data_IF_372187010683
#
_entry.id   IF_372187010683
#
_cell.length_a   1.000
_cell.length_b   1.000
_cell.length_c   1.000
_cell.angle_alpha   90.00
_cell.angle_beta   90.00
_cell.angle_gamma   90.00
#
_symmetry.space_group_name_H-M   'P 1'
#
loop_
_entity.id
_entity.type
_entity.pdbx_description
1 polymer ?
#
# COMPACT_ATOMS: atom_id res chain seq x y z
N UNK A 1 -45.55 -1.21 2.15
CA UNK A 1 -44.73 -0.81 0.65
C UNK A 1 -44.24 0.45 1.38
N UNK A 2 -42.78 0.21 1.36
CA UNK A 2 -42.27 1.54 1.34
C UNK A 2 -41.34 1.90 0.36
N UNK A 3 -41.83 3.01 -0.68
CA UNK A 3 -41.76 3.45 -1.62
C UNK A 3 -40.05 3.80 -1.54
N UNK A 4 -38.94 3.24 -2.67
CA UNK A 4 -37.65 3.67 -1.91
C UNK A 4 -37.17 5.31 -2.56
N UNK A 5 -38.19 6.17 -3.02
CA UNK A 5 -38.05 7.36 -3.13
C UNK A 5 -38.26 8.37 -2.32
N UNK A 6 -38.90 8.18 -1.26
CA UNK A 6 -39.09 8.57 0.04
C UNK A 6 -37.83 8.62 1.16
N UNK A 7 -36.62 9.63 0.38
CA UNK A 7 -35.90 10.33 1.21
C UNK A 7 -36.03 11.38 2.43
N UNK A 8 -37.52 11.72 2.60
CA UNK A 8 -37.86 12.22 3.66
C UNK A 8 -38.02 11.47 5.35
N UNK A 9 -37.72 10.30 5.22
CA UNK A 9 -38.34 9.64 6.27
C UNK A 9 -37.02 8.85 7.31
N UNK A 10 -36.24 9.66 6.88
CA UNK A 10 -34.70 9.65 7.84
C UNK A 10 -34.39 10.60 8.82
N UNK A 11 -34.44 10.78 9.86
CA UNK A 11 -34.66 11.86 10.86
C UNK A 11 -33.27 11.55 12.16
N UNK A 12 -33.13 12.50 11.88
CA UNK A 12 -32.02 12.90 12.95
C UNK A 12 -32.40 13.86 14.15
N UNK A 13 -32.72 13.30 15.35
CA UNK A 13 -33.76 13.87 16.90
C UNK A 13 -34.57 14.36 16.18
N UNK A 14 -35.41 13.65 15.64
CA UNK A 14 -37.01 13.78 15.49
C UNK A 14 -37.11 15.26 14.42
N UNK A 15 -35.43 15.40 13.38
CA UNK A 15 -36.17 16.30 12.34
C UNK A 15 -35.61 15.54 10.56
N UNK A 16 -36.37 15.79 9.98
CA UNK A 16 -35.51 15.06 8.73
C UNK A 16 -33.92 15.12 8.44
N UNK A 17 -33.49 14.53 8.19
CA UNK A 17 -31.54 14.20 8.26
C UNK A 17 -31.39 15.40 7.01
N UNK A 18 -31.76 15.70 5.94
CA UNK A 18 -32.11 16.43 4.91
C UNK A 18 -32.22 17.93 5.44
N UNK A 19 -32.50 18.12 6.35
CA UNK A 19 -32.40 19.65 7.06
C UNK A 19 -31.43 20.02 7.83
N UNK A 20 -30.12 18.83 8.31
CA UNK A 20 -29.22 19.07 9.07
C UNK A 20 -28.02 19.10 7.89
N UNK A 21 -26.66 19.73 8.27
CA UNK A 21 -25.41 20.43 7.82
C UNK A 21 -24.72 18.94 7.48
N UNK A 22 -24.25 18.92 6.28
CA UNK A 22 -23.44 17.74 5.86
C UNK A 22 -22.69 16.82 6.83
N UNK A 23 -22.22 17.82 7.85
CA UNK A 23 -21.18 17.28 8.79
C UNK A 23 -21.93 16.67 10.02
N UNK A 24 -23.36 17.06 10.08
CA UNK A 24 -24.25 16.13 11.11
C UNK A 24 -24.77 15.58 10.79
N UNK A 25 -24.85 14.84 9.37
CA UNK A 25 -25.41 13.63 8.62
C UNK A 25 -24.38 12.66 8.53
N UNK A 26 -23.26 12.71 8.41
CA UNK A 26 -22.36 11.91 8.51
C UNK A 26 -22.07 11.88 9.89
N UNK A 27 -21.84 12.71 10.86
CA UNK A 27 -21.75 12.17 12.17
C UNK A 27 -22.64 11.47 12.51
N UNK A 28 -24.40 11.21 12.49
CA UNK A 28 -25.41 10.60 12.54
C UNK A 28 -25.34 9.25 12.14
N UNK A 29 -24.32 8.73 10.80
CA UNK A 29 -23.98 7.72 9.80
C UNK A 29 -23.10 7.38 10.99
N UNK A 30 -21.96 7.60 11.52
CA UNK A 30 -21.01 7.37 11.83
C UNK A 30 -21.44 6.45 13.24
N UNK A 31 -22.52 7.47 13.68
CA UNK A 31 -22.90 7.00 15.59
C UNK A 31 -24.11 6.08 14.65
N UNK A 32 -24.42 5.14 13.71
CA UNK A 32 -25.46 4.84 13.89
C UNK A 32 -26.94 4.75 13.87
N UNK A 33 -27.19 5.92 13.72
CA UNK A 33 -28.38 6.86 13.99
C UNK A 33 -29.36 7.08 12.41
N UNK A 34 -27.98 7.05 11.32
CA UNK A 34 -29.13 6.78 9.98
C UNK A 34 -28.40 5.77 9.18
N UNK A 35 -29.37 4.86 8.67
CA UNK A 35 -28.95 3.78 8.44
C UNK A 35 -28.43 3.55 7.05
N UNK A 36 -27.78 2.22 6.42
CA UNK A 36 -27.05 2.41 5.02
C UNK A 36 -28.28 2.30 4.21
N UNK A 37 -30.03 1.91 4.25
CA UNK A 37 -30.24 1.38 3.22
C UNK A 37 -31.26 3.13 2.75
N UNK A 38 -30.78 4.21 3.84
CA UNK A 38 -31.02 5.94 3.37
C UNK A 38 -30.11 6.27 2.88
N UNK A 39 -28.83 5.81 3.26
CA UNK A 39 -27.83 6.57 1.94
C UNK A 39 -27.62 6.14 0.71
N UNK A 40 -28.00 4.69 0.93
CA UNK A 40 -28.25 4.01 -0.76
C UNK A 40 -29.00 4.30 -1.74
N UNK A 41 -30.81 5.11 -0.87
CA UNK A 41 -31.75 5.77 -1.76
C UNK A 41 -31.18 6.99 -2.00
N UNK A 42 -30.67 7.44 -0.75
CA UNK A 42 -30.10 9.01 -1.26
C UNK A 42 -29.21 8.91 -2.49
N UNK A 43 -28.03 8.04 -2.71
CA UNK A 43 -27.25 7.70 -3.66
C UNK A 43 -28.28 7.52 -5.29
N UNK A 44 -29.12 6.80 -5.15
CA UNK A 44 -29.92 6.15 -5.88
C UNK A 44 -30.70 7.69 -6.75
N UNK A 45 -31.46 8.15 -5.89
CA UNK A 45 -32.00 9.49 -6.49
C UNK A 45 -30.79 10.55 -7.02
N UNK A 46 -30.22 10.83 -6.29
CA UNK A 46 -28.73 11.20 -6.95
C UNK A 46 -28.53 11.16 -8.39
N UNK A 47 -28.33 9.64 -8.64
CA UNK A 47 -27.91 9.77 -9.99
C UNK A 47 -28.56 9.22 -10.99
N UNK A 48 -30.01 9.18 -10.53
CA UNK A 48 -31.15 9.73 -11.81
C UNK A 48 -31.30 11.20 -11.49
N UNK A 49 -30.88 11.87 -10.89
CA UNK A 49 -31.24 13.22 -10.82
C UNK A 49 -29.78 14.12 -11.94
N UNK A 50 -28.88 13.43 -11.75
CA UNK A 50 -27.70 13.43 -12.50
C UNK A 50 -26.77 12.91 -13.42
N UNK A 51 -27.45 12.55 -14.26
CA UNK A 51 -27.44 11.32 -14.92
C UNK A 51 -25.67 10.99 -15.83
N UNK A 52 -24.80 12.20 -16.21
CA UNK A 52 -23.81 12.99 -16.60
C UNK A 52 -23.09 12.58 -15.64
N UNK A 53 -23.35 12.19 -14.09
CA UNK A 53 -22.34 12.49 -13.05
C UNK A 53 -22.61 10.59 -11.80
N UNK A 54 -20.88 10.47 -11.89
CA UNK A 54 -20.25 8.99 -11.57
C UNK A 54 -20.70 9.09 -10.09
N UNK A 55 -21.23 7.63 -9.42
CA UNK A 55 -20.73 7.50 -7.80
C UNK A 55 -19.91 8.35 -6.92
N UNK A 56 -18.73 8.73 -7.89
CA UNK A 56 -17.94 9.37 -7.02
C UNK A 56 -17.89 10.77 -6.80
N UNK A 57 -18.57 11.75 -7.70
CA UNK A 57 -19.50 12.86 -7.47
C UNK A 57 -20.31 13.22 -6.50
N UNK A 58 -21.34 11.96 -6.33
CA UNK A 58 -22.59 11.62 -5.33
C UNK A 58 -21.49 11.74 -4.23
N UNK A 59 -20.55 10.67 -3.70
CA UNK A 59 -19.49 10.79 -3.14
C UNK A 59 -18.93 11.94 -2.80
N UNK A 60 -18.09 13.12 -3.22
CA UNK A 60 -18.14 14.24 -3.30
C UNK A 60 -18.78 15.10 -2.77
N UNK A 61 -20.03 14.50 -2.44
CA UNK A 61 -21.52 16.02 -1.92
C UNK A 61 -21.62 15.08 -0.20
N UNK A 62 -21.65 13.73 -0.76
CA UNK A 62 -22.32 12.98 0.62
C UNK A 62 -21.52 12.22 0.89
N UNK A 63 -20.72 12.35 1.41
CA UNK A 63 -19.69 11.87 2.08
C UNK A 63 -20.08 10.69 3.26
N UNK A 64 -20.25 9.09 2.90
CA UNK A 64 -20.51 8.32 4.02
C UNK A 64 -20.14 8.63 5.56
N UNK A 65 -18.77 8.60 5.76
CA UNK A 65 -18.19 9.14 6.79
C UNK A 65 -16.85 10.14 6.69
N UNK A 66 -16.18 10.41 7.73
CA UNK A 66 -15.29 11.18 8.19
C UNK A 66 -14.44 11.05 7.17
N UNK A 67 -14.12 10.04 7.15
CA UNK A 67 -12.62 9.83 6.47
C UNK A 67 -12.92 10.03 4.84
N UNK A 68 -14.21 9.47 4.50
CA UNK A 68 -14.38 9.70 3.32
C UNK A 68 -14.59 11.34 2.78
N UNK A 69 -15.64 11.93 4.29
CA UNK A 69 -15.42 13.59 3.55
C UNK A 69 -14.09 13.80 3.83
N UNK A 70 -13.37 13.86 4.46
CA UNK A 70 -11.83 14.15 4.08
C UNK A 70 -11.16 14.24 2.43
N UNK A 71 -11.29 12.44 1.84
CA UNK A 71 -10.66 12.46 0.89
C UNK A 71 -11.63 13.28 0.06
N UNK A 72 -12.55 14.14 0.03
CA UNK A 72 -13.38 15.04 -0.97
C UNK A 72 -12.81 16.36 -0.57
N UNK A 73 -12.15 16.58 -0.10
CA UNK A 73 -11.81 18.03 0.08
C UNK A 73 -10.79 18.37 -0.88
N UNK A 74 -10.23 17.53 -2.19
CA UNK A 74 -9.26 18.25 -2.90
C UNK A 74 -7.91 18.23 -2.39
N UNK A 75 -7.53 17.31 -0.84
CA UNK A 75 -5.91 17.02 -0.64
C UNK A 75 -5.11 15.87 -0.77
N UNK A 76 -5.97 14.94 -1.08
CA UNK A 76 -5.70 13.69 -1.78
C UNK A 76 -4.47 13.68 -2.43
N UNK A 77 -3.23 13.11 -2.15
CA UNK A 77 -2.09 13.05 -2.71
C UNK A 77 -2.04 12.51 -4.25
N UNK A 78 -2.70 11.57 -4.44
CA UNK A 78 -3.34 10.50 -5.29
C UNK A 78 -4.28 10.64 -6.37
N UNK A 79 -4.57 10.54 -7.33
CA UNK A 79 -5.71 10.68 -8.32
C UNK A 79 -7.03 9.98 -7.92
N UNK A 80 -8.35 9.97 -7.12
CA UNK A 80 -9.02 9.42 -6.59
C UNK A 80 -9.73 8.80 -7.58
N UNK A 81 -10.02 9.78 -9.11
CA UNK A 81 -10.49 8.69 -10.22
C UNK A 81 -9.49 7.68 -10.31
N UNK A 82 -8.44 7.14 -10.40
CA UNK A 82 -7.44 6.24 -10.25
C UNK A 82 -7.28 5.48 -9.74
N UNK A 83 -7.68 5.96 -8.52
CA UNK A 83 -7.30 4.69 -7.74
C UNK A 83 -8.99 4.09 -7.81
N UNK A 84 -10.26 4.94 -7.35
CA UNK A 84 -11.53 3.74 -8.10
C UNK A 84 -11.02 3.19 -9.22
N UNK A 85 -10.84 3.22 -10.20
CA UNK A 85 -10.31 1.94 -11.23
C UNK A 85 -9.93 0.89 -11.35
N UNK A 86 -8.80 1.51 -9.89
CA UNK A 86 -7.90 0.10 -9.51
C UNK A 86 -8.98 -0.48 -8.67
N UNK A 87 -9.95 -0.02 -7.51
CA UNK A 87 -11.00 -0.25 -6.65
C UNK A 87 -12.27 -1.30 -7.76
N UNK A 88 -12.49 -0.88 -9.51
CA UNK A 88 -13.10 -1.58 -9.52
C UNK A 88 -13.15 -2.81 -10.36
N UNK A 89 -10.97 -2.49 -11.10
CA UNK A 89 -10.28 -3.57 -11.38
C UNK A 89 -10.35 -4.73 -10.62
N UNK A 90 -10.50 -4.56 -9.34
CA UNK A 90 -10.09 -6.42 -8.01
C UNK A 90 -11.52 -6.44 -8.44
N UNK A 91 -12.78 -5.81 -7.98
CA UNK A 91 -14.05 -6.44 -8.30
C UNK A 91 -14.47 -7.18 -9.60
N UNK A 92 -13.90 -6.58 -10.89
CA UNK A 92 -14.22 -7.03 -11.74
C UNK A 92 -13.78 -8.33 -11.88
N UNK A 93 -12.11 -8.42 -11.31
CA UNK A 93 -11.45 -9.90 -11.79
C UNK A 93 -11.75 -10.58 -10.30
N UNK A 94 -12.64 -10.41 -9.82
CA UNK A 94 -12.71 -11.34 -8.74
C UNK A 94 -11.79 -11.72 -7.62
N UNK A 95 -10.75 -10.90 -7.31
CA UNK A 95 -9.68 -10.76 -6.65
C UNK A 95 -9.97 -11.44 -5.26
N UNK A 96 -9.26 -12.23 -4.84
CA UNK A 96 -10.04 -12.91 -3.12
C UNK A 96 -8.72 -13.12 -2.92
N UNK A 97 -7.95 -13.02 -1.52
CA UNK A 97 -7.42 -13.20 -0.49
C UNK A 97 -7.32 -14.24 -0.03
N UNK A 98 -6.38 -15.06 -0.11
CA UNK A 98 -5.96 -16.10 0.87
C UNK A 98 -5.27 -15.78 2.36
N UNK A 99 -6.24 -15.92 3.41
CA UNK A 99 -5.84 -15.26 4.75
C UNK A 99 -4.98 -16.08 5.69
N UNK A 100 -3.86 -16.36 5.98
CA UNK A 100 -2.59 -17.08 6.49
C UNK A 100 -1.76 -16.64 7.22
N UNK A 101 -0.50 -17.61 6.90
CA UNK A 101 0.72 -17.10 7.68
C UNK A 101 1.48 -18.17 6.82
N UNK A 102 2.82 -18.15 7.22
CA UNK A 102 3.97 -19.40 6.45
C UNK A 102 4.43 -19.83 7.51
N UNK A 103 4.10 -21.50 7.16
CA UNK A 103 5.34 -21.97 8.20
C UNK A 103 6.39 -22.84 7.24
N UNK A 104 7.08 -22.92 8.47
CA UNK A 104 8.30 -23.81 8.16
C UNK A 104 8.43 -25.41 7.67
N UNK A 105 8.36 -25.60 6.60
CA UNK A 105 8.83 -26.57 5.89
C UNK A 105 10.34 -27.58 5.88
N UNK A 106 11.36 -26.90 5.48
CA UNK A 106 12.76 -27.23 5.52
C UNK A 106 13.59 -25.86 6.03
N UNK A 107 14.99 -26.02 5.56
CA UNK A 107 15.90 -25.31 6.32
C UNK A 107 15.63 -23.64 6.22
N UNK A 108 15.43 -23.56 4.21
CA UNK A 108 15.14 -22.31 4.03
C UNK A 108 13.27 -22.07 3.16
N UNK A 109 12.90 -23.20 3.46
CA UNK A 109 11.78 -23.30 2.87
C UNK A 109 10.25 -22.96 3.44
N UNK A 110 9.18 -22.51 2.59
CA UNK A 110 8.01 -21.81 3.60
C UNK A 110 6.73 -22.37 2.97
N UNK A 111 5.84 -22.84 3.37
CA UNK A 111 4.82 -22.76 2.83
C UNK A 111 3.63 -22.54 3.34
N UNK A 112 2.70 -21.95 2.70
CA UNK A 112 1.30 -21.12 3.00
C UNK A 112 0.45 -21.97 3.69
N UNK A 113 -0.39 -21.59 4.55
CA UNK A 113 -0.56 -22.24 5.72
C UNK A 113 -2.25 -21.13 6.09
N UNK A 114 -3.48 -21.65 5.44
CA UNK A 114 -4.46 -20.74 6.22
C UNK A 114 -5.08 -20.81 7.21
N UNK A 115 -5.08 -19.48 7.75
CA UNK A 115 -5.55 -18.96 9.17
C UNK A 115 -6.68 -18.35 8.97
N UNK A 116 -7.81 -18.52 9.98
CA UNK A 116 -8.43 -17.08 10.13
C UNK A 116 -7.91 -16.62 10.47
N UNK A 117 -7.96 -15.03 10.25
CA UNK A 117 -7.85 -13.47 10.75
C UNK A 117 -5.88 -13.93 10.65
N UNK A 118 -5.16 -14.44 9.88
CA UNK A 118 -4.19 -14.32 9.87
C UNK A 118 -3.59 -13.43 9.24
N UNK A 119 -2.42 -12.81 9.25
CA UNK A 119 -1.70 -11.54 8.97
C UNK A 119 -1.09 -11.37 7.61
N UNK A 120 -1.28 -12.31 6.83
CA UNK A 120 -1.27 -12.52 5.58
C UNK A 120 -2.29 -11.98 4.94
N UNK A 121 -2.59 -11.52 3.66
CA UNK A 121 -3.22 -12.10 2.57
C UNK A 121 -2.32 -12.43 1.15
N UNK A 122 -2.46 -13.14 0.83
CA UNK A 122 -2.12 -13.96 -0.22
C UNK A 122 -3.07 -14.30 -1.41
N UNK A 123 -2.28 -13.58 -2.53
CA UNK A 123 -2.87 -12.93 -3.99
C UNK A 123 -2.83 -13.92 -5.11
N UNK A 124 -1.06 -14.27 -4.81
CA UNK A 124 -0.30 -14.95 -6.19
C UNK A 124 0.59 -15.49 -5.08
N UNK A 125 0.55 -17.03 -5.26
CA UNK A 125 1.81 -18.17 -4.88
C UNK A 125 3.52 -17.39 -5.75
N UNK A 126 4.23 -18.01 -5.45
CA UNK A 126 5.47 -17.45 -5.57
C UNK A 126 5.54 -18.28 -7.39
N UNK A 127 5.80 -17.71 -8.54
CA UNK A 127 5.77 -18.45 -9.46
C UNK A 127 7.47 -18.38 -9.89
N UNK A 128 7.70 -20.21 -10.24
CA UNK A 128 8.97 -20.33 -10.65
C UNK A 128 9.90 -19.66 -11.32
N UNK A 129 10.93 -18.93 -11.54
CA UNK A 129 11.53 -18.21 -12.20
C UNK A 129 11.44 -16.75 -12.52
N UNK A 130 10.03 -16.33 -11.65
CA UNK A 130 9.54 -15.13 -11.13
C UNK A 130 10.77 -14.49 -10.20
N UNK A 131 11.06 -12.93 -10.25
CA UNK A 131 11.80 -12.23 -9.60
C UNK A 131 10.53 -11.56 -8.42
N UNK A 132 10.53 -11.42 -7.34
CA UNK A 132 10.10 -10.53 -6.46
C UNK A 132 11.04 -9.40 -5.83
N UNK A 133 9.99 -8.32 -5.08
CA UNK A 133 10.65 -7.17 -4.70
C UNK A 133 9.99 -7.27 -3.37
N UNK A 134 10.23 -6.75 -2.37
CA UNK A 134 9.25 -6.58 -0.98
C UNK A 134 9.79 -5.54 -0.52
N UNK A 135 8.97 -4.40 -0.01
CA UNK A 135 9.12 -2.89 0.62
C UNK A 135 8.72 -3.49 1.64
N UNK A 136 9.44 -3.34 3.17
CA UNK A 136 8.98 -3.40 4.44
C UNK A 136 9.36 -1.82 5.29
N UNK A 137 8.13 -1.50 5.40
CA UNK A 137 7.41 -0.47 6.78
C UNK A 137 7.87 -1.13 8.04
N UNK A 138 8.53 -0.30 9.30
CA UNK A 138 8.75 -0.84 10.34
C UNK A 138 7.93 0.08 11.53
N UNK A 139 6.90 -0.71 12.44
CA UNK A 139 6.61 0.17 13.51
C UNK A 139 6.86 -0.37 14.98
N UNK A 140 6.74 0.28 15.57
CA UNK A 140 7.25 0.36 17.26
C UNK A 140 6.77 -1.33 17.85
N UNK A 141 5.77 -1.46 17.14
CA UNK A 141 4.73 -2.52 17.93
C UNK A 141 3.86 -2.54 18.81
N UNK A 142 3.38 -1.48 19.46
CA UNK A 142 2.81 -1.11 19.76
C UNK A 142 1.18 -1.89 19.90
N UNK A 143 0.41 -2.23 20.94
CA UNK A 143 -0.93 -2.45 20.32
C UNK A 143 -1.93 -1.68 19.58
N UNK A 144 -1.79 -0.31 20.20
CA UNK A 144 -2.55 0.55 19.47
C UNK A 144 -1.75 1.57 18.69
N UNK A 145 -0.60 1.41 18.56
CA UNK A 145 0.54 2.09 17.27
C UNK A 145 -0.19 1.65 15.88
N UNK A 146 1.04 1.98 14.79
CA UNK A 146 1.31 1.99 13.07
C UNK A 146 1.15 0.47 13.18
N UNK A 147 1.07 -0.53 12.20
CA UNK A 147 1.20 -1.68 11.21
C UNK A 147 2.24 -1.74 11.21
N UNK A 148 3.62 -2.95 11.36
CA UNK A 148 4.62 -3.44 10.66
C UNK A 148 4.21 -3.89 9.30
N UNK A 149 4.65 -3.47 7.78
CA UNK A 149 3.88 -4.14 6.89
C UNK A 149 5.40 -4.35 5.64
N UNK A 150 4.92 -5.64 5.30
CA UNK A 150 5.77 -5.96 4.01
C UNK A 150 4.41 -5.63 2.72
N UNK A 151 5.02 -5.68 1.89
CA UNK A 151 4.31 -5.40 0.34
C UNK A 151 5.00 -6.32 -0.77
N UNK A 152 4.41 -7.23 -0.64
CA UNK A 152 5.26 -8.10 -1.81
C UNK A 152 4.64 -7.79 -3.28
N UNK A 153 5.96 -7.85 -4.06
CA UNK A 153 5.41 -7.39 -5.71
C UNK A 153 6.22 -8.21 -6.56
N UNK A 154 5.57 -8.86 -7.96
CA UNK A 154 6.08 -9.93 -8.36
C UNK A 154 6.51 -8.58 -9.40
N UNK A 155 8.00 -8.87 -10.19
CA UNK A 155 8.49 -8.16 -11.41
C UNK A 155 7.40 -8.84 -12.56
N UNK A 156 6.89 -8.18 -13.40
CA UNK A 156 6.26 -8.38 -14.76
C UNK A 156 7.25 -7.45 -15.70
N UNK A 157 8.15 -7.91 -16.44
CA UNK A 157 8.83 -6.72 -17.08
C UNK A 157 8.84 -5.36 -16.63
N UNK A 158 8.03 -4.38 -17.01
CA UNK A 158 8.74 -3.12 -16.18
C UNK A 158 7.67 -2.37 -15.49
N UNK A 159 6.54 -3.66 -15.60
CA UNK A 159 5.37 -3.51 -14.07
C UNK A 159 5.77 -4.10 -12.84
N UNK A 160 4.47 -3.99 -11.72
CA UNK A 160 4.57 -4.70 -10.60
C UNK A 160 3.21 -5.26 -10.50
N UNK A 161 3.30 -6.72 -9.86
CA UNK A 161 2.16 -7.18 -9.28
C UNK A 161 1.57 -7.43 -8.29
N UNK A 162 1.04 -7.07 -7.72
CA UNK A 162 1.25 -7.45 -5.91
C UNK A 162 0.54 -8.28 -5.15
N UNK A 163 1.41 -9.41 -5.11
CA UNK A 163 1.52 -10.99 -4.68
C UNK A 163 0.64 -11.25 -3.55
N UNK A 164 1.06 -10.19 -2.20
CA UNK A 164 1.10 -10.67 -1.00
C UNK A 164 1.12 -9.35 0.38
N UNK A 165 0.57 -9.55 0.82
CA UNK A 165 0.49 -8.11 1.83
C UNK A 165 0.41 -8.85 3.05
N UNK A 166 1.50 -8.43 3.51
CA UNK A 166 1.32 -9.16 5.43
C UNK A 166 1.33 -7.51 6.24
N UNK A 167 0.43 -7.02 7.03
CA UNK A 167 0.16 -5.90 8.03
C UNK A 167 -0.08 -6.41 9.04
N UNK A 168 0.77 -6.47 10.42
CA UNK A 168 0.59 -7.07 11.62
C UNK A 168 0.92 -6.08 12.46
N UNK A 169 0.95 -6.08 14.07
CA UNK A 169 1.87 -4.87 14.75
C UNK A 169 2.37 -5.90 15.69
N UNK A 170 3.48 -6.34 15.88
CA UNK A 170 4.61 -6.92 15.87
C UNK A 170 5.64 -5.79 15.81
N UNK A 171 6.71 -6.34 16.89
CA UNK A 171 7.96 -5.74 17.03
C UNK A 171 8.72 -5.80 16.14
N UNK A 172 10.25 -4.99 15.81
CA UNK A 172 10.88 -5.19 15.18
C UNK A 172 11.85 -6.16 14.61
N UNK A 173 12.20 -7.11 15.56
CA UNK A 173 12.58 -8.50 15.56
C UNK A 173 12.06 -9.30 14.74
N UNK A 174 10.18 -9.22 15.08
CA UNK A 174 9.67 -10.01 14.93
C UNK A 174 9.52 -10.10 13.28
N UNK A 175 9.86 -8.85 13.19
CA UNK A 175 9.48 -7.97 11.53
C UNK A 175 10.21 -8.94 10.72
N UNK A 176 11.72 -8.86 11.12
CA UNK A 176 12.81 -8.88 10.96
C UNK A 176 12.13 -10.45 10.23
N UNK A 177 11.91 -11.16 11.10
CA UNK A 177 11.93 -12.82 10.82
C UNK A 177 10.31 -13.03 9.89
N UNK A 178 9.57 -11.98 10.15
CA UNK A 178 8.50 -12.13 8.90
C UNK A 178 8.83 -11.96 7.41
N UNK A 179 10.20 -10.46 7.15
CA UNK A 179 10.47 -10.26 5.98
C UNK A 179 11.06 -11.19 5.66
N UNK A 180 12.27 -11.92 5.95
CA UNK A 180 13.35 -13.30 5.93
C UNK A 180 12.44 -14.04 5.51
N UNK A 181 11.36 -15.01 6.16
CA UNK A 181 10.62 -15.99 5.70
C UNK A 181 9.56 -15.82 4.71
N UNK A 182 9.22 -14.37 4.34
CA UNK A 182 8.55 -13.77 3.02
C UNK A 182 9.49 -13.83 1.54
N UNK A 183 11.03 -13.51 2.03
CA UNK A 183 11.97 -13.29 1.24
C UNK A 183 11.96 -14.62 0.85
N UNK A 184 12.40 -15.68 1.56
CA UNK A 184 12.82 -17.28 0.94
C UNK A 184 11.59 -17.89 -0.44
N UNK A 185 9.90 -17.42 1.04
CA UNK A 185 9.33 -17.93 -0.08
C UNK A 185 8.83 -17.63 -1.09
N UNK A 186 9.58 -16.38 -1.32
CA UNK A 186 8.67 -15.40 -3.07
C UNK A 186 10.69 -15.44 -3.64
N UNK A 187 11.24 -16.72 -3.99
CA UNK A 187 11.93 -16.86 -4.69
C UNK A 187 13.36 -16.20 -3.96
N UNK A 188 14.07 -16.12 -2.99
CA UNK A 188 14.93 -14.98 -3.24
C UNK A 188 14.89 -13.51 -3.11
N UNK A 189 13.41 -12.94 -2.82
CA UNK A 189 13.15 -11.99 -3.14
C UNK A 189 13.73 -10.84 -2.57
N UNK A 190 14.06 -9.54 -3.37
CA UNK A 190 14.83 -8.45 -3.19
C UNK A 190 14.22 -7.24 -1.84
N UNK A 191 14.46 -7.63 -0.74
CA UNK A 191 13.81 -6.52 0.29
C UNK A 191 14.78 -5.07 0.25
N UNK A 192 13.67 -3.85 0.98
CA UNK A 192 13.96 -2.48 0.87
C UNK A 192 13.09 -2.44 2.39
N UNK A 193 14.32 -2.48 2.83
CA UNK A 193 13.69 -2.43 4.47
C UNK A 193 13.66 -0.75 4.66
N UNK A 194 13.35 -0.12 5.24
CA UNK A 194 13.20 1.40 6.03
C UNK A 194 14.57 1.28 6.93
N UNK A 195 15.50 2.25 6.74
CA UNK A 195 16.41 1.82 8.11
C UNK A 195 16.72 3.08 9.01
N UNK A 196 15.68 3.64 8.82
CA UNK A 196 15.57 4.98 10.10
C UNK A 196 14.88 4.10 11.88
N UNK A 197 15.17 4.40 12.58
CA UNK A 197 14.26 4.04 14.02
C UNK A 197 14.38 2.58 14.76
N UNK A 198 13.01 2.14 14.39
CA UNK A 198 13.27 0.93 14.30
C UNK A 198 13.19 -0.22 13.30
N UNK A 199 13.64 0.08 11.99
CA UNK A 199 13.72 -0.14 10.79
C UNK A 199 15.10 -0.37 11.06
N UNK A 200 15.91 -0.02 11.69
CA UNK A 200 17.41 -0.81 11.96
C UNK A 200 17.64 -1.45 13.14
N UNK A 201 16.56 -2.10 13.92
CA UNK A 201 16.24 -3.58 13.94
C UNK A 201 16.20 -4.84 13.10
N UNK A 202 15.25 -4.15 12.07
CA UNK A 202 15.03 -5.14 11.28
C UNK A 202 16.38 -5.43 10.53
N UNK A 203 17.05 -4.34 9.83
CA UNK A 203 18.02 -4.26 9.36
C UNK A 203 19.14 -5.21 9.55
N UNK A 204 19.17 -4.58 11.15
CA UNK A 204 20.67 -5.51 12.35
C UNK A 204 20.55 -7.01 12.39
N UNK A 205 19.19 -7.67 12.11
CA UNK A 205 18.69 -8.75 12.01
C UNK A 205 19.10 -9.82 10.66
N UNK A 206 18.47 -8.57 9.46
CA UNK A 206 18.59 -9.71 8.24
C UNK A 206 19.76 -9.69 8.14
N UNK A 207 20.99 -8.63 8.18
CA UNK A 207 22.71 -8.76 7.38
C UNK A 207 22.85 -10.28 7.69
N UNK A 208 22.89 -10.77 8.62
CA UNK A 208 23.56 -12.00 8.85
C UNK A 208 22.56 -13.29 8.12
N UNK A 209 21.42 -13.03 7.82
CA UNK A 209 20.68 -13.86 7.55
C UNK A 209 20.23 -14.09 5.81
N UNK A 210 20.32 -12.63 5.31
CA UNK A 210 19.74 -12.71 4.24
C UNK A 210 20.42 -11.60 3.06
N UNK A 211 20.66 -12.00 2.10
CA UNK A 211 21.96 -11.38 1.50
C UNK A 211 21.18 -10.18 0.39
N UNK A 212 19.89 -10.91 -0.45
CA UNK A 212 19.66 -9.71 -1.25
C UNK A 212 18.56 -8.68 -0.91
N UNK A 213 19.37 -7.86 -0.24
CA UNK A 213 18.87 -6.70 0.45
C UNK A 213 19.21 -5.30 -0.68
N UNK A 214 18.16 -4.20 -0.70
CA UNK A 214 18.50 -2.78 -1.37
C UNK A 214 19.68 -2.46 -0.47
N UNK A 215 20.66 -1.77 -1.10
CA UNK A 215 21.92 -1.00 -0.49
C UNK A 215 21.87 0.42 -0.81
N UNK A 216 22.10 1.51 -0.09
CA UNK A 216 21.93 2.63 -0.79
C UNK A 216 23.49 3.35 -0.57
N UNK A 217 24.00 3.69 -1.90
CA UNK A 217 25.50 4.19 -1.58
C UNK A 217 25.56 5.73 -0.86
N UNK A 218 26.50 6.18 0.32
CA UNK A 218 26.49 7.13 0.56
C UNK A 218 27.87 7.59 0.68
N UNK A 219 28.31 8.99 0.11
CA UNK A 219 29.70 9.67 0.42
C UNK A 219 30.34 9.83 1.49
N UNK A 220 30.82 9.62 2.54
CA UNK A 220 31.14 9.96 4.10
C UNK A 220 32.03 11.44 3.86
N UNK A 221 31.97 12.25 4.65
CA UNK A 221 32.09 13.36 4.23
C UNK A 221 33.57 13.83 4.78
N UNK A 222 34.49 13.28 4.87
CA UNK A 222 36.25 13.23 5.71
C UNK A 222 36.51 12.17 4.85
N UNK A 223 36.19 10.88 4.04
CA UNK A 223 37.29 10.22 3.82
C UNK A 223 36.84 10.12 2.08
N UNK A 224 36.06 11.04 1.31
CA UNK A 224 35.54 10.57 -0.08
C UNK A 224 35.64 9.25 -0.65
N UNK A 225 34.99 8.22 0.55
CA UNK A 225 34.63 6.71 0.12
C UNK A 225 33.62 6.47 0.50
N UNK A 226 32.85 6.17 -0.73
CA UNK A 226 31.33 5.36 -1.19
C UNK A 226 31.67 4.17 -0.09
N UNK A 227 30.32 4.22 0.75
CA UNK A 227 30.17 3.58 1.71
C UNK A 227 28.96 2.80 1.55
N UNK A 228 28.57 1.49 1.32
CA UNK A 228 27.08 1.20 0.92
C UNK A 228 26.35 0.57 2.69
N UNK A 229 25.52 1.18 2.82
CA UNK A 229 24.22 0.72 4.05
C UNK A 229 23.16 0.41 3.21
N UNK A 230 22.69 -0.76 4.15
CA UNK A 230 21.29 -1.40 4.09
C UNK A 230 20.40 -0.66 4.14
N UNK A 231 19.59 -0.80 3.66
CA UNK A 231 18.28 -0.30 3.75
C UNK A 231 18.27 1.23 3.36
N UNK A 232 16.67 1.43 3.31
CA UNK A 232 16.24 2.56 2.54
C UNK A 232 16.27 3.87 3.66
N UNK A 233 16.85 5.18 3.62
CA UNK A 233 16.95 5.92 4.66
C UNK A 233 15.62 6.71 4.42
N UNK A 234 14.88 7.07 4.86
CA UNK A 234 12.90 8.26 5.11
C UNK A 234 13.83 9.56 5.64
N UNK A 235 13.77 10.51 4.67
CA UNK A 235 13.56 12.33 5.11
C UNK A 235 12.29 12.88 4.75
N UNK A 236 12.11 13.73 4.82
CA UNK A 236 11.33 14.71 4.21
C UNK A 236 11.35 14.66 2.39
N UNK A 237 12.86 14.95 2.03
CA UNK A 237 13.25 14.51 0.65
C UNK A 237 13.10 13.25 0.06
N UNK A 238 13.82 11.96 0.79
CA UNK A 238 13.70 10.90 0.15
C UNK A 238 12.05 10.56 0.32
N UNK A 239 11.62 10.53 1.31
CA UNK A 239 10.04 10.42 1.38
C UNK A 239 8.86 10.96 0.31
N UNK A 240 9.68 12.34 0.51
CA UNK A 240 8.66 12.94 -1.17
C UNK A 240 8.73 12.18 -2.54
N UNK A 241 10.36 12.04 -3.05
CA UNK A 241 10.56 11.35 -3.88
C UNK A 241 10.15 9.71 -3.88
N UNK A 242 10.08 8.94 -3.30
CA UNK A 242 9.56 7.91 -3.24
C UNK A 242 8.19 7.92 -3.80
N UNK A 243 7.12 8.66 -2.67
CA UNK A 243 6.19 8.85 -2.99
C UNK A 243 5.54 9.61 -4.26
N UNK A 244 6.27 10.42 -5.12
CA UNK A 244 6.14 11.12 -6.36
C UNK A 244 6.46 10.17 -7.11
N UNK A 245 7.59 9.00 -7.06
CA UNK A 245 7.61 7.87 -7.98
C UNK A 245 6.59 6.96 -8.09
N UNK A 246 5.96 6.95 -6.34
CA UNK A 246 4.62 5.57 -6.94
C UNK A 246 4.07 6.66 -7.37
N UNK A 247 3.38 7.33 -7.05
CA UNK A 247 2.62 8.32 -7.70
C UNK A 247 2.60 8.06 -9.89
N UNK A 248 4.15 8.41 -10.24
CA UNK A 248 4.07 7.96 -11.71
C UNK A 248 3.90 6.85 -12.07
N UNK A 249 4.33 5.96 -11.58
CA UNK A 249 4.20 4.51 -11.44
C UNK A 249 2.72 3.88 -11.59
N UNK A 250 1.50 4.66 -10.53
CA UNK A 250 0.64 4.53 -10.38
C UNK A 250 -0.28 4.85 -11.69
N UNK A 251 0.20 6.37 -12.26
CA UNK A 251 -1.10 6.73 -13.24
C UNK A 251 -0.31 6.08 -14.89
N UNK A 252 0.82 5.69 -15.09
CA UNK A 252 1.35 4.91 -15.77
C UNK A 252 1.12 3.64 -16.31
N UNK A 253 -0.15 2.90 -14.91
CA UNK A 253 -0.51 2.02 -15.38
C UNK A 253 0.76 0.29 -14.65
N UNK A 254 1.63 0.92 -14.45
CA UNK A 254 2.78 -0.01 -14.04
C UNK A 254 2.72 -0.97 -12.73
N UNK A 255 1.15 -0.57 -11.97
CA UNK A 255 1.51 -1.30 -10.77
C UNK A 255 -0.05 -1.96 -11.09
N UNK A 256 -0.02 -3.41 -10.59
CA UNK A 256 -1.73 -4.03 -10.52
C UNK A 256 -1.57 -4.29 -8.94
N UNK A 257 -2.61 -3.65 -8.21
CA UNK A 257 -3.10 -3.58 -7.15
C UNK A 257 -4.15 -5.32 -6.94
N UNK A 258 -3.88 -5.63 -5.82
CA UNK A 258 -5.08 -6.80 -5.37
C UNK A 258 -5.47 -6.55 -4.45
N UNK A 259 -4.92 -5.78 -3.24
CA UNK A 259 -5.26 -5.25 -1.99
C UNK A 259 -6.44 -4.17 -1.94
N UNK A 260 -7.21 -4.75 -1.36
CA UNK A 260 -8.29 -3.41 -1.30
C UNK A 260 -7.92 -1.86 -0.40
N UNK A 261 -7.35 -3.02 1.02
CA UNK A 261 -6.55 -1.85 1.96
C UNK A 261 -5.73 -1.07 1.56
N UNK A 262 -4.62 -1.63 0.71
CA UNK A 262 -3.83 -0.71 -0.11
C UNK A 262 -3.78 0.09 -0.79
N UNK A 263 -5.62 0.17 -1.56
CA UNK A 263 -6.04 1.04 -2.18
C UNK A 263 -6.80 1.63 -1.19
N UNK A 264 -7.01 1.49 -0.68
CA UNK A 264 -8.32 2.35 0.77
C UNK A 264 -7.09 3.44 1.53
N UNK A 265 -5.62 2.83 1.90
CA UNK A 265 -4.84 3.66 2.40
C UNK A 265 -3.99 5.17 1.86
N UNK A 266 -3.97 4.52 -0.28
CA UNK A 266 -3.61 4.80 -0.57
C UNK A 266 -4.77 6.43 -0.76
N UNK A 267 -6.51 6.20 -0.70
CA UNK A 267 -6.97 7.15 -0.96
C UNK A 267 -6.99 8.09 -0.07
N UNK A 268 -6.71 8.16 1.07
CA UNK A 268 -6.61 8.68 2.23
C UNK A 268 -5.18 9.06 2.72
N UNK A 269 -3.71 9.15 1.64
CA UNK A 269 -2.35 10.02 1.73
C UNK A 269 -2.90 10.85 1.49
N UNK A 270 -2.58 12.08 1.97
CA UNK A 270 -2.70 13.46 1.58
C UNK A 270 -1.55 14.28 1.91
N UNK A 271 -1.59 15.72 1.31
CA UNK A 271 -0.71 16.87 1.11
C UNK A 271 -1.44 17.24 2.41
N UNK A 272 -0.53 17.50 3.76
CA UNK A 272 -1.25 18.60 4.50
C UNK A 272 -0.26 20.03 4.35
N UNK A 273 -0.98 21.01 5.17
CA UNK A 273 -1.15 22.35 4.89
C UNK A 273 0.48 22.84 4.95
N UNK A 274 1.48 22.26 5.77
CA UNK A 274 2.57 22.41 5.99
C UNK A 274 3.53 21.87 4.69
N UNK A 275 3.43 21.21 3.93
CA UNK A 275 3.62 20.69 2.26
C UNK A 275 3.80 19.05 2.86
N UNK A 276 4.15 18.24 3.79
CA UNK A 276 4.25 17.13 4.03
C UNK A 276 3.24 16.25 3.43
N UNK A 277 3.45 15.23 3.21
CA UNK A 277 2.70 14.27 2.67
C UNK A 277 2.54 13.00 3.96
N UNK A 278 1.15 12.36 4.03
CA UNK A 278 0.80 11.32 4.87
C UNK A 278 -0.61 10.50 5.26
N UNK A 279 -0.80 9.82 5.90
CA UNK A 279 -2.45 9.74 6.27
C UNK A 279 -2.64 10.67 7.59
N UNK A 280 -3.96 11.29 7.59
CA UNK A 280 -5.03 12.24 8.43
C UNK A 280 -4.60 11.25 10.01
N UNK A 281 -5.03 12.38 10.93
CA UNK A 281 -5.17 11.80 12.48
C UNK A 281 -5.57 10.88 12.16
N UNK A 282 -5.16 9.70 13.18
CA UNK A 282 -6.10 8.32 13.21
C UNK A 282 -6.66 6.88 12.16
N UNK A 283 -5.48 7.80 11.07
CA UNK A 283 -5.15 6.81 9.86
C UNK A 283 -4.01 6.24 9.75
N UNK A 284 -4.01 5.32 8.93
CA UNK A 284 -2.52 4.52 8.32
C UNK A 284 -2.28 4.99 6.89
N UNK A 285 -0.66 5.15 7.13
CA UNK A 285 0.19 5.18 6.01
C UNK A 285 0.93 4.00 5.64
N UNK A 286 1.40 3.00 6.54
CA UNK A 286 1.88 1.55 6.58
C UNK A 286 2.02 1.09 5.08
N UNK A 287 0.85 0.68 4.39
CA UNK A 287 0.70 0.16 3.32
C UNK A 287 1.43 1.05 2.02
N UNK A 288 1.22 2.39 1.94
CA UNK A 288 1.55 3.19 1.27
C UNK A 288 2.79 3.20 1.07
N UNK A 289 3.30 3.44 2.69
CA UNK A 289 5.26 3.71 2.23
C UNK A 289 5.72 1.98 2.49
N UNK A 290 5.47 0.78 2.54
CA UNK A 290 5.73 -0.22 1.93
C UNK A 290 5.59 -0.54 0.98
N UNK A 291 4.87 -0.23 -0.23
CA UNK A 291 4.36 -0.27 -1.67
C UNK A 291 5.47 0.53 -2.17
N UNK A 292 5.60 2.03 -2.06
CA UNK A 292 6.64 2.73 -2.36
C UNK A 292 8.16 2.42 -2.36
N UNK A 293 8.43 1.75 -0.81
CA UNK A 293 9.74 1.25 -1.07
C UNK A 293 10.10 0.00 -1.79
N UNK A 294 8.89 -0.62 -2.12
CA UNK A 294 9.14 -1.76 -3.07
C UNK A 294 9.25 -1.49 -4.84
N UNK A 295 8.20 -0.11 -4.66
CA UNK A 295 8.48 0.65 -6.09
C UNK A 295 10.08 1.06 -6.35
N UNK A 296 10.36 1.60 -5.31
CA UNK A 296 11.48 2.00 -5.35
C UNK A 296 12.75 1.13 -5.44
N UNK A 297 12.61 -0.23 -4.95
CA UNK A 297 13.39 -1.62 -4.72
C UNK A 297 13.46 -1.99 -6.70
N UNK A 298 12.28 -1.80 -6.97
CA UNK A 298 12.25 -2.66 -8.64
C UNK A 298 12.86 -1.15 -9.35
N UNK A 299 12.74 -0.32 -9.11
CA UNK A 299 13.50 0.74 -10.10
C UNK A 299 14.41 0.63 -10.27
N UNK A 300 15.47 0.52 -8.78
CA UNK A 300 16.73 -0.10 -8.65
C UNK A 300 17.30 -1.14 -9.23
N UNK A 301 16.26 -2.00 -9.51
CA UNK A 301 17.20 -3.63 -9.89
C UNK A 301 16.90 -3.46 -11.56
N UNK A 302 15.73 -2.77 -12.11
CA UNK A 302 15.80 -2.25 -13.67
C UNK A 302 17.06 -1.22 -13.73
N UNK A 303 17.40 -0.23 -13.24
CA UNK A 303 18.26 0.43 -13.55
C UNK A 303 19.70 -0.92 -13.69
N UNK A 304 19.80 -1.35 -12.12
CA UNK A 304 21.21 -2.48 -12.03
C UNK A 304 20.68 -3.60 -13.47
N UNK A 305 19.99 -3.62 -14.25
CA UNK A 305 20.11 -4.40 -15.13
C UNK A 305 20.56 -4.13 -16.87
N UNK A 306 20.18 -2.50 -16.78
CA UNK A 306 20.58 -1.41 -18.16
C UNK A 306 21.97 -1.02 -18.03
N UNK A 307 22.66 -1.09 -16.83
CA UNK A 307 24.15 -0.97 -16.96
C UNK A 307 24.96 -2.32 -16.52
N UNK A 308 24.59 -3.43 -16.25
CA UNK A 308 25.19 -4.74 -16.88
C UNK A 308 26.35 -4.81 -17.94
N UNK A 309 27.73 -4.91 -17.50
CA UNK A 309 28.51 -4.26 -18.69
C UNK A 309 28.63 -5.27 -19.65
N UNK A 310 28.54 -5.32 -21.12
CA UNK A 310 28.35 -6.40 -22.37
C UNK A 310 30.11 -6.53 -21.91
N UNK A 311 30.15 -8.09 -21.82
CA UNK A 311 31.07 -8.69 -21.70
C UNK A 311 31.94 -9.27 -22.70
N UNK A 312 32.31 -8.67 -23.77
CA UNK A 312 32.41 -8.90 -24.98
C UNK A 312 33.87 -9.29 -25.14
N UNK A 313 33.26 -11.07 -25.06
CA UNK A 313 34.58 -11.90 -25.13
C UNK A 313 35.25 -11.72 -26.50
N UNK A 314 36.14 -11.10 -26.63
CA UNK A 314 36.65 -11.35 -27.84
C UNK A 314 37.43 -12.37 -28.10
N UNK A 315 37.43 -13.13 -28.95
CA UNK A 315 37.84 -14.63 -29.31
C UNK A 315 38.91 -13.77 -30.61
N UNK A 316 40.68 -13.78 -29.89
CA UNK A 316 41.33 -13.84 -30.54
C UNK A 316 41.46 -14.96 -31.75
N UNK A 317 41.70 -14.20 -32.97
CA UNK A 317 42.23 -14.82 -34.27
C UNK A 317 43.17 -15.96 -33.62
N UNK A 318 43.07 -17.34 -34.33
CA UNK A 318 44.25 -18.31 -34.03
C UNK A 318 45.32 -17.65 -35.20
N UNK A 319 46.55 -17.77 -34.60
CA UNK A 319 47.83 -16.99 -35.67
C UNK A 319 47.84 -18.57 -36.76
#
# INVERSE_FOLDING_TARGET
GDDPRRLGDAEIDGKPALSFPKDAQIKAMAEGRLSAPWYERMKADYMISNPEQDEFAFRQQFPSNEAEAFYLTGNSRFSLSMLNDFAMSVHEREVHARIGTLEKVGERSWAFHGVPKGPMRLYEEPKPGCKYVIGVDSSGGASTGDFAVCQVMRIDGDSLVQACVLQVRINPAQLAYEAERLGWYYNEAFLVVESNFHGQVVRDRLKDGYTNLYMRKRYEKFSDDEVDYIGFWTDSHSKMRVIDQLDEWLHEKRIVLNDSKTIGELSHYAVRDNGTTGAPKGMYDDLVMALAFAVEGATDLMVRKTYEPIIIVSYGRPA
#
